data_IF_016197371799
#
_entry.id   IF_016197371799
#
_cell.length_a   1.000
_cell.length_b   1.000
_cell.length_c   1.000
_cell.angle_alpha   90.00
_cell.angle_beta   90.00
_cell.angle_gamma   90.00
#
_symmetry.space_group_name_H-M   'P 1'
#
loop_
_entity.id
_entity.type
_entity.pdbx_description
1 polymer ?
#
# COMPACT_ATOMS: atom_id res chain seq x y z
N UNK A 1 -18.44 -2.63 12.48
CA UNK A 1 -17.59 -1.92 11.82
C UNK A 1 -16.41 -1.98 11.14
N UNK A 2 -16.26 -2.52 9.82
CA UNK A 2 -14.78 -2.67 9.39
C UNK A 2 -13.96 -1.25 9.35
N UNK A 3 -12.27 -1.58 9.66
CA UNK A 3 -11.59 -0.30 9.23
C UNK A 3 -10.59 -0.58 8.10
N UNK A 4 -10.41 0.29 7.65
CA UNK A 4 -9.20 0.09 6.07
C UNK A 4 -8.11 0.88 6.22
N UNK A 5 -7.00 0.75 5.85
CA UNK A 5 -6.12 0.99 5.60
C UNK A 5 -6.43 1.96 4.12
N UNK A 6 -5.75 3.89 4.50
CA UNK A 6 -5.94 4.55 3.14
C UNK A 6 -4.49 5.50 2.80
N UNK A 7 -4.15 4.79 1.48
CA UNK A 7 -2.57 5.06 0.94
C UNK A 7 -3.41 6.15 -0.45
N UNK A 8 -2.30 7.60 -0.09
CA UNK A 8 -2.98 8.31 -1.19
C UNK A 8 -2.23 8.50 -2.21
N UNK A 9 -2.59 8.01 -3.45
CA UNK A 9 -1.85 7.99 -4.96
C UNK A 9 -2.32 9.47 -5.72
N UNK A 10 -0.96 10.26 -6.17
CA UNK A 10 -1.53 11.28 -7.05
C UNK A 10 -2.16 11.27 -7.61
N UNK A 11 -3.05 12.27 -8.58
CA UNK A 11 -4.28 12.05 -9.69
C UNK A 11 -3.47 12.26 -10.96
N UNK A 12 -2.49 12.25 -10.97
CA UNK A 12 -1.64 12.12 -12.10
C UNK A 12 -1.16 10.43 -12.27
N UNK A 13 -0.92 10.17 -11.83
CA UNK A 13 -0.65 8.23 -11.81
C UNK A 13 -2.02 7.43 -11.42
N UNK A 14 -2.92 8.17 -10.64
CA UNK A 14 -4.14 7.53 -10.88
C UNK A 14 -4.94 7.83 -12.20
N UNK A 15 -4.93 8.85 -12.83
CA UNK A 15 -5.59 8.93 -14.15
C UNK A 15 -4.69 8.21 -14.78
N UNK A 16 -3.67 7.85 -15.20
CA UNK A 16 -2.49 7.00 -15.95
C UNK A 16 -2.96 5.40 -15.91
N UNK A 17 -3.12 5.20 -14.75
CA UNK A 17 -3.49 3.65 -14.53
C UNK A 17 -5.25 3.91 -14.81
N UNK A 18 -5.93 4.69 -14.79
CA UNK A 18 -7.62 4.52 -15.11
C UNK A 18 -7.45 4.38 -16.71
N UNK A 19 -6.47 5.02 -17.79
CA UNK A 19 -6.66 5.04 -18.70
C UNK A 19 -6.21 3.65 -19.10
N UNK A 20 -5.17 3.40 -18.72
CA UNK A 20 -4.36 1.13 -19.08
C UNK A 20 -5.56 0.64 -18.55
N UNK A 21 -6.00 0.63 -17.52
CA UNK A 21 -7.40 -0.28 -17.49
C UNK A 21 -8.65 0.09 -17.85
N UNK A 22 -9.25 1.11 -19.04
CA UNK A 22 -10.09 1.21 -19.55
C UNK A 22 -9.10 0.46 -21.04
N UNK A 23 -8.23 1.08 -21.66
CA UNK A 23 -7.82 0.45 -22.44
C UNK A 23 -7.74 -1.09 -22.61
N UNK A 24 -7.47 -1.89 -21.59
CA UNK A 24 -7.38 -3.21 -21.69
C UNK A 24 -8.61 -3.96 -21.34
N UNK A 25 -9.63 -3.69 -20.89
CA UNK A 25 -11.03 -3.86 -20.56
C UNK A 25 -11.92 -3.75 -22.04
N UNK A 26 -11.57 -2.73 -22.91
CA UNK A 26 -11.75 -2.35 -24.42
C UNK A 26 -11.26 -3.13 -25.00
N UNK A 27 -10.01 -3.48 -24.75
CA UNK A 27 -9.51 -5.17 -26.02
C UNK A 27 -8.37 -4.32 -26.68
N UNK A 28 -7.74 -3.18 -26.05
CA UNK A 28 -6.79 -2.66 -27.27
C UNK A 28 -5.90 -3.84 -27.71
N UNK A 29 -5.06 -3.56 -28.90
CA UNK A 29 -4.08 -4.30 -29.44
C UNK A 29 -3.06 -3.96 -28.86
N UNK A 30 -2.48 -2.64 -28.65
CA UNK A 30 -1.73 -2.23 -28.17
C UNK A 30 -0.59 -2.80 -26.87
N UNK A 31 0.25 -2.79 -26.77
CA UNK A 31 0.62 -3.26 -25.36
C UNK A 31 1.09 -2.36 -24.87
N UNK A 32 0.45 -3.04 -23.43
CA UNK A 32 -0.03 -1.95 -22.23
C UNK A 32 1.34 -1.71 -21.37
N UNK A 33 1.82 -3.24 -21.17
CA UNK A 33 2.76 -3.74 -20.51
C UNK A 33 3.68 -2.61 -19.78
N UNK A 34 4.67 -2.05 -20.68
CA UNK A 34 5.49 -0.87 -20.08
C UNK A 34 4.80 -0.02 -19.65
N UNK A 35 3.67 0.79 -20.23
CA UNK A 35 3.12 1.68 -19.29
C UNK A 35 2.58 1.40 -17.55
N UNK A 36 1.87 0.05 -17.66
CA UNK A 36 0.93 -0.55 -17.21
C UNK A 36 2.60 -0.78 -15.64
N UNK A 37 3.47 -1.46 -16.02
CA UNK A 37 5.16 -1.43 -15.24
C UNK A 37 5.37 -0.15 -14.82
N UNK A 38 5.61 1.47 -15.30
CA UNK A 38 5.56 2.65 -15.14
C UNK A 38 4.83 2.76 -14.32
N UNK A 39 3.49 2.67 -13.96
CA UNK A 39 2.50 3.49 -13.23
C UNK A 39 2.50 2.23 -11.69
N UNK A 40 2.75 1.28 -11.92
CA UNK A 40 3.22 0.28 -10.74
C UNK A 40 3.84 0.47 -9.83
N UNK A 41 5.44 1.40 -10.51
CA UNK A 41 6.63 1.38 -10.22
C UNK A 41 6.36 2.94 -8.86
N UNK A 42 5.71 3.67 -9.91
CA UNK A 42 5.09 4.92 -9.17
C UNK A 42 3.86 4.99 -7.79
N UNK A 43 2.95 3.97 -8.15
CA UNK A 43 2.45 3.71 -7.07
C UNK A 43 2.85 3.03 -5.90
N UNK A 44 4.17 2.06 -6.21
CA UNK A 44 4.75 1.61 -5.13
C UNK A 44 5.73 3.20 -4.54
N UNK A 45 6.34 3.16 -5.05
CA UNK A 45 7.13 4.60 -4.76
C UNK A 45 6.20 5.41 -3.81
N UNK A 46 5.02 5.93 -3.70
CA UNK A 46 4.63 6.74 -3.54
C UNK A 46 4.04 6.25 -1.66
N UNK A 47 3.62 5.04 -2.03
CA UNK A 47 3.27 3.90 -0.93
C UNK A 47 4.49 3.95 -0.15
N UNK A 48 5.44 3.52 -0.72
CA UNK A 48 6.65 3.48 0.30
C UNK A 48 7.24 4.91 1.04
N UNK A 49 6.95 5.98 0.25
CA UNK A 49 7.11 7.32 0.52
C UNK A 49 6.41 7.66 2.16
N UNK A 50 4.99 7.59 1.52
CA UNK A 50 4.37 7.85 2.39
C UNK A 50 4.56 7.15 3.93
N UNK A 51 4.83 6.02 3.35
CA UNK A 51 4.62 4.75 5.06
C UNK A 51 5.84 5.08 5.63
N UNK A 52 7.21 4.87 5.00
CA UNK A 52 8.54 5.37 5.29
C UNK A 52 9.20 6.46 5.31
N UNK A 53 9.05 7.11 4.30
CA UNK A 53 9.95 8.60 3.65
C UNK A 53 9.41 9.72 4.81
N UNK A 54 8.28 9.67 4.69
CA UNK A 54 7.70 10.89 5.56
C UNK A 54 8.01 10.57 7.08
N UNK A 55 7.50 9.11 7.78
CA UNK A 55 7.92 8.60 8.96
C UNK A 55 9.60 9.33 9.12
N UNK A 56 11.01 9.10 8.27
CA UNK A 56 12.07 9.11 8.98
C UNK A 56 12.03 10.90 8.92
N UNK A 57 11.27 11.64 7.54
CA UNK A 57 11.31 13.06 7.57
C UNK A 57 10.64 13.76 8.80
N UNK A 58 9.76 13.14 9.52
CA UNK A 58 9.22 13.94 10.55
C UNK A 58 10.49 13.57 11.66
N UNK A 59 11.07 12.54 12.06
CA UNK A 59 11.95 12.27 12.90
C UNK A 59 13.17 13.12 12.97
N UNK A 60 13.28 13.68 11.43
CA UNK A 60 15.00 14.26 11.63
C UNK A 60 14.72 15.48 12.33
N UNK A 61 13.45 16.03 12.15
CA UNK A 61 13.51 17.19 13.64
C UNK A 61 13.44 17.22 14.71
N UNK A 62 14.18 16.28 15.35
CA UNK A 62 13.94 15.74 16.38
C UNK A 62 15.67 16.09 16.72
N UNK A 63 15.90 16.67 18.32
CA UNK A 63 17.18 17.15 18.50
C UNK A 63 18.64 16.55 18.75
N UNK A 64 18.22 14.68 18.63
CA UNK A 64 19.44 13.72 19.00
C UNK A 64 20.17 13.79 17.77
N UNK A 65 21.44 13.97 17.58
CA UNK A 65 22.30 13.86 16.78
C UNK A 65 22.32 12.53 16.82
N UNK A 66 22.38 11.29 17.67
CA UNK A 66 22.80 10.40 17.30
C UNK A 66 21.75 9.36 16.58
N UNK A 67 20.54 9.83 16.61
CA UNK A 67 19.45 9.12 15.98
C UNK A 67 19.80 9.44 14.42
N UNK A 68 20.35 10.39 14.49
CA UNK A 68 19.96 11.21 12.64
C UNK A 68 20.80 10.40 11.84
N UNK A 69 22.46 9.62 12.48
CA UNK A 69 22.81 9.23 11.20
C UNK A 69 21.77 7.70 10.98
N UNK A 70 21.32 7.22 12.28
CA UNK A 70 20.51 6.22 11.83
C UNK A 70 19.23 6.48 11.14
N UNK A 71 18.82 7.50 10.82
CA UNK A 71 17.57 8.12 9.93
C UNK A 71 18.42 8.32 8.34
N UNK A 72 19.59 8.70 8.37
CA UNK A 72 20.37 8.86 7.18
C UNK A 72 20.35 7.71 6.66
N UNK A 73 20.90 6.69 7.10
CA UNK A 73 21.44 5.52 6.53
C UNK A 73 19.81 4.47 6.19
N UNK A 74 18.73 5.16 7.26
CA UNK A 74 17.71 4.59 6.58
C UNK A 74 17.08 5.15 5.49
N UNK A 75 16.94 6.49 5.06
CA UNK A 75 16.74 7.10 4.14
C UNK A 75 17.42 6.58 2.72
N UNK A 76 18.83 6.32 2.93
CA UNK A 76 19.40 5.94 1.67
C UNK A 76 18.67 4.49 1.38
N UNK A 77 18.32 3.45 2.32
CA UNK A 77 18.37 2.23 1.86
C UNK A 77 16.77 2.34 1.28
N UNK A 78 15.65 3.45 1.60
CA UNK A 78 14.22 3.46 1.25
C UNK A 78 14.42 3.97 -0.07
N UNK A 79 15.33 5.13 -0.38
CA UNK A 79 15.81 5.86 -1.59
C UNK A 79 16.15 4.39 -2.93
N UNK A 80 17.24 4.02 -2.48
CA UNK A 80 17.45 2.71 -3.08
C UNK A 80 16.61 1.88 -3.62
N UNK A 81 15.63 0.95 -2.80
CA UNK A 81 14.51 0.34 -3.23
C UNK A 81 13.49 1.23 -4.20
N UNK A 82 13.42 2.24 -3.82
CA UNK A 82 12.49 2.95 -4.88
C UNK A 82 13.10 3.37 -6.23
N UNK A 83 14.23 3.28 -6.05
CA UNK A 83 15.14 3.25 -7.38
C UNK A 83 15.34 2.20 -8.41
N UNK A 84 15.49 1.29 -7.47
CA UNK A 84 15.42 0.07 -7.58
C UNK A 84 14.26 -0.83 -8.30
N UNK A 85 12.92 -0.22 -7.60
CA UNK A 85 11.23 -0.56 -8.47
C UNK A 85 11.25 -0.09 -9.64
N UNK A 86 11.75 1.34 -9.84
CA UNK A 86 11.27 2.22 -10.69
C UNK A 86 12.07 1.47 -12.12
N UNK A 87 13.25 1.44 -11.85
CA UNK A 87 14.17 0.19 -13.11
C UNK A 87 13.49 -0.74 -13.33
N UNK A 88 13.54 -1.63 -12.93
CA UNK A 88 13.32 -3.18 -12.81
C UNK A 88 11.56 -3.79 -12.89
N UNK A 89 10.33 -2.86 -12.18
CA UNK A 89 9.32 -3.33 -12.44
C UNK A 89 8.78 -2.96 -13.68
N UNK A 90 9.03 -2.07 -14.51
CA UNK A 90 8.71 -1.77 -15.50
C UNK A 90 8.98 -3.14 -16.88
N UNK A 91 10.65 -3.38 -16.71
CA UNK A 91 10.76 -4.19 -17.59
C UNK A 91 10.42 -5.40 -16.78
N UNK A 92 10.25 -6.04 -16.01
CA UNK A 92 9.19 -7.30 -15.30
C UNK A 92 7.78 -7.47 -16.27
N UNK A 93 6.93 -6.55 -15.71
CA UNK A 93 5.80 -6.40 -16.31
C UNK A 93 6.22 -6.44 -18.10
N UNK A 94 6.72 -6.21 -18.60
CA UNK A 94 7.42 -5.90 -19.79
C UNK A 94 7.21 -7.15 -20.79
N UNK A 95 7.18 -8.26 -20.22
CA UNK A 95 6.92 -9.74 -20.54
C UNK A 95 5.21 -10.34 -20.83
N UNK A 96 4.32 -9.66 -20.58
CA UNK A 96 3.07 -9.85 -19.80
C UNK A 96 2.27 -9.38 -21.24
N UNK A 97 1.48 -10.32 -22.03
CA UNK A 97 0.13 -9.45 -22.83
C UNK A 97 -0.54 -9.30 -22.12
N UNK A 98 -1.64 -8.28 -22.66
CA UNK A 98 -3.14 -7.02 -22.45
C UNK A 98 -3.94 -8.34 -21.39
N UNK A 99 -4.15 -9.59 -22.16
CA UNK A 99 -4.87 -10.90 -21.58
C UNK A 99 -4.40 -11.05 -20.23
N UNK A 100 -3.25 -11.13 -19.88
CA UNK A 100 -2.42 -11.46 -18.78
C UNK A 100 -2.43 -10.75 -17.49
N UNK A 101 -2.74 -9.19 -18.30
CA UNK A 101 -3.02 -8.00 -17.09
C UNK A 101 -4.50 -7.25 -16.71
N UNK A 102 -5.22 -8.16 -17.35
CA UNK A 102 -6.39 -7.83 -17.19
C UNK A 102 -6.78 -8.16 -15.58
N UNK A 103 -6.44 -9.46 -15.13
CA UNK A 103 -7.07 -9.61 -13.60
C UNK A 103 -6.19 -8.68 -12.76
N UNK A 104 -4.97 -8.50 -13.15
CA UNK A 104 -4.13 -7.53 -11.98
C UNK A 104 -4.78 -6.34 -12.03
N UNK A 105 -5.07 -5.76 -13.46
CA UNK A 105 -5.62 -4.33 -13.30
C UNK A 105 -6.77 -4.28 -13.18
N UNK A 106 -7.85 -5.17 -13.02
CA UNK A 106 -9.35 -5.38 -12.30
C UNK A 106 -9.65 -5.16 -11.08
N UNK A 107 -8.26 -6.31 -10.28
CA UNK A 107 -7.90 -6.07 -8.93
C UNK A 107 -7.59 -4.99 -8.62
N UNK A 108 -6.21 -4.05 -8.98
CA UNK A 108 -5.92 -3.11 -8.55
C UNK A 108 -7.01 -1.31 -8.53
N UNK A 109 -7.76 -1.66 -9.81
CA UNK A 109 -9.01 -0.88 -9.74
C UNK A 109 -10.01 -0.91 -8.58
N UNK A 110 -10.48 -2.67 -8.15
CA UNK A 110 -11.20 -2.71 -7.01
C UNK A 110 -10.92 -2.32 -5.74
N UNK A 111 -9.56 -1.75 -5.46
CA UNK A 111 -8.93 -1.15 -4.52
C UNK A 111 -8.94 0.27 -4.41
N UNK A 112 -8.86 0.98 -5.57
CA UNK A 112 -8.66 2.14 -5.16
C UNK A 112 -10.46 3.09 -5.12
N UNK A 113 -10.43 4.23 -4.42
CA UNK A 113 -11.34 5.16 -3.66
C UNK A 113 -10.61 6.61 -3.73
N UNK A 114 -11.89 7.38 -4.25
CA UNK A 114 -12.28 8.78 -4.06
C UNK A 114 -12.65 9.34 -3.18
N UNK A 115 -12.37 9.91 -2.26
CA UNK A 115 -13.15 10.71 -1.05
C UNK A 115 -12.54 12.50 -1.24
N UNK A 116 -13.60 12.82 -0.82
CA UNK A 116 -12.92 14.20 -1.21
C UNK A 116 -12.10 14.99 -2.11
N UNK A 117 -12.32 14.40 -3.46
CA UNK A 117 -11.04 15.15 -4.19
C UNK A 117 -9.32 14.29 -4.07
N UNK A 118 -9.25 13.81 -3.15
CA UNK A 118 -8.45 12.91 -2.96
C UNK A 118 -8.84 10.93 -3.29
N UNK A 119 -7.71 10.90 -4.23
CA UNK A 119 -7.67 9.13 -4.46
C UNK A 119 -6.73 8.66 -3.69
N UNK A 120 -7.55 7.32 -2.88
CA UNK A 120 -6.60 6.33 -2.31
C UNK A 120 -6.78 4.97 -2.51
N UNK A 121 -5.42 4.25 -2.68
CA UNK A 121 -5.46 2.53 -2.55
C UNK A 121 -5.86 2.49 -1.21
N UNK A 122 -6.86 1.48 -1.14
CA UNK A 122 -7.17 0.72 0.05
C UNK A 122 -7.12 -0.19 0.33
N UNK A 123 -7.02 -1.21 1.70
CA UNK A 123 -7.18 -2.49 1.72
C UNK A 123 -7.84 -2.74 3.09
N UNK A 124 -8.69 -3.91 3.25
CA UNK A 124 -9.22 -3.67 4.45
C UNK A 124 -8.67 -4.65 5.29
N UNK A 125 -9.00 -4.23 6.35
CA UNK A 125 -8.08 -5.11 7.66
C UNK A 125 -9.15 -5.88 8.51
N UNK A 126 -8.72 -7.10 9.17
CA UNK A 126 -9.24 -7.97 9.82
C UNK A 126 -10.13 -7.15 11.07
N UNK A 127 -10.81 -7.17 11.60
CA UNK A 127 -11.96 -6.69 12.75
C UNK A 127 -11.05 -7.23 14.07
N UNK A 128 -10.30 -8.12 14.45
CA UNK A 128 -9.63 -8.74 15.57
C UNK A 128 -8.59 -7.90 15.17
N UNK A 129 -7.58 -7.82 14.32
CA UNK A 129 -6.56 -6.96 14.23
C UNK A 129 -6.92 -5.67 14.76
N UNK A 130 -7.39 -5.30 14.13
CA UNK A 130 -7.76 -3.52 14.53
C UNK A 130 -8.25 -3.32 15.97
N UNK A 131 -9.23 -4.54 16.47
CA UNK A 131 -9.47 -4.22 18.03
C UNK A 131 -8.14 -4.46 18.70
N UNK A 132 -7.19 -5.17 18.51
CA UNK A 132 -6.18 -5.65 18.96
C UNK A 132 -4.81 -4.45 18.59
N UNK A 133 -4.98 -3.90 17.58
CA UNK A 133 -4.06 -2.70 17.63
C UNK A 133 -4.88 -1.44 18.82
N UNK A 134 -6.05 -1.24 18.34
CA UNK A 134 -6.39 -0.01 19.28
C UNK A 134 -6.65 -0.09 20.37
N UNK A 135 -6.85 -1.30 20.92
CA UNK A 135 -5.95 -1.93 22.83
C UNK A 135 -4.96 -1.67 22.44
N UNK A 136 -4.19 -1.66 22.32
CA UNK A 136 -2.54 -2.19 22.64
C UNK A 136 -2.15 -0.42 22.34
N UNK A 137 -2.87 0.25 21.31
CA UNK A 137 -2.20 1.88 21.17
C UNK A 137 -2.54 2.71 21.87
N UNK A 138 -4.01 2.29 22.38
CA UNK A 138 -4.34 3.61 24.06
C UNK A 138 -3.94 3.43 25.23
N UNK A 139 -3.71 1.81 25.27
CA UNK A 139 -2.40 1.43 26.54
C UNK A 139 -0.91 2.41 26.23
N UNK A 140 -0.26 2.58 25.60
CA UNK A 140 0.93 2.75 25.26
C UNK A 140 0.61 4.82 25.07
N UNK A 141 -0.34 4.62 24.96
CA UNK A 141 -1.11 6.46 25.02
C UNK A 141 -1.13 7.08 26.31
N UNK A 142 -1.31 5.89 26.73
CA UNK A 142 -1.80 5.89 28.56
C UNK A 142 -0.51 6.07 29.25
N UNK A 143 0.98 5.97 28.62
CA UNK A 143 1.47 5.69 29.58
C UNK A 143 2.55 4.60 29.96
N UNK A 144 1.91 3.74 29.22
CA UNK A 144 2.13 1.86 29.70
C UNK A 144 3.24 1.51 28.61
N UNK A 145 3.88 1.73 28.92
CA UNK A 145 5.43 1.43 28.14
C UNK A 145 5.40 -0.23 27.57
N UNK A 146 4.99 -1.08 28.59
CA UNK A 146 4.65 -2.37 28.58
C UNK A 146 4.10 -2.86 27.33
N UNK A 147 3.12 -2.18 27.06
CA UNK A 147 2.72 -2.41 25.88
C UNK A 147 3.25 -2.11 24.51
N UNK A 148 4.52 -1.01 24.16
CA UNK A 148 4.96 -0.82 23.34
C UNK A 148 5.09 -2.38 22.27
N UNK A 149 5.39 -2.99 22.94
CA UNK A 149 5.93 -4.17 21.60
C UNK A 149 4.81 -4.64 21.33
N UNK A 150 3.77 -4.83 22.14
CA UNK A 150 2.38 -5.52 21.55
C UNK A 150 1.72 -4.41 20.27
N UNK A 151 1.41 -3.21 20.66
CA UNK A 151 1.31 -1.97 19.65
C UNK A 151 2.13 -2.56 18.17
N UNK A 152 3.79 -2.20 18.58
CA UNK A 152 4.27 -2.40 17.06
C UNK A 152 4.14 -3.36 16.44
N UNK A 153 3.60 -4.67 16.99
CA UNK A 153 3.51 -6.32 16.68
C UNK A 153 2.14 -6.41 15.72
N UNK A 154 1.35 -5.64 16.12
CA UNK A 154 0.28 -5.55 15.95
C UNK A 154 0.34 -4.42 14.50
N UNK A 155 1.01 -3.37 14.69
CA UNK A 155 1.15 -2.53 13.58
C UNK A 155 2.10 -3.30 12.10
N UNK A 156 3.08 -4.30 12.83
CA UNK A 156 3.72 -5.23 12.05
C UNK A 156 2.56 -5.87 11.24
N UNK A 157 1.76 -6.50 11.58
CA UNK A 157 0.94 -7.17 10.95
C UNK A 157 -0.17 -6.34 10.05
N UNK A 158 -0.25 -4.77 10.23
CA UNK A 158 -1.55 -4.38 9.24
C UNK A 158 -0.37 -4.40 7.91
N UNK A 159 0.90 -4.21 7.98
CA UNK A 159 1.58 -3.45 7.31
C UNK A 159 1.79 -4.87 5.96
N UNK A 160 2.29 -6.20 6.69
CA UNK A 160 1.95 -7.60 6.13
C UNK A 160 0.11 -7.53 5.42
N UNK A 161 -0.79 -7.43 6.21
CA UNK A 161 -1.94 -7.20 5.23
C UNK A 161 -1.76 -6.65 4.02
N UNK A 162 -1.01 -5.07 3.74
CA UNK A 162 -0.55 -4.53 2.79
C UNK A 162 0.29 -4.92 2.08
N UNK A 163 1.44 -5.71 2.55
CA UNK A 163 1.73 -6.52 1.54
C UNK A 163 1.03 -7.63 0.61
N UNK A 164 0.52 -8.46 1.65
CA UNK A 164 -0.27 -9.32 0.78
C UNK A 164 -1.34 -8.71 -0.39
N UNK A 165 -2.45 -7.86 -0.31
CA UNK A 165 -3.08 -7.00 -0.67
C UNK A 165 -2.74 -6.56 -2.36
N UNK A 166 -0.79 -5.55 -1.53
CA UNK A 166 -0.82 -4.59 -2.85
C UNK A 166 0.82 -5.24 -3.91
N UNK A 167 1.21 -6.32 -2.99
CA UNK A 167 2.61 -7.12 -3.73
C UNK A 167 1.62 -8.51 -4.28
N UNK A 168 1.21 -9.24 -2.82
CA UNK A 168 1.30 -10.91 -3.26
C UNK A 168 0.29 -11.48 -3.92
N UNK A 169 -0.70 -10.91 -3.86
CA UNK A 169 -2.17 -10.80 -4.82
C UNK A 169 -1.96 -10.32 -6.36
N UNK A 170 -1.56 -9.21 -6.24
CA UNK A 170 -0.91 -8.55 -7.83
C UNK A 170 0.23 -9.76 -8.23
N UNK A 171 1.03 -10.75 -7.80
CA UNK A 171 2.31 -11.42 -8.01
C UNK A 171 1.01 -12.38 -8.84
N UNK A 172 0.13 -12.92 -7.54
CA UNK A 172 -0.25 -14.33 -8.10
C UNK A 172 -1.26 -14.69 -9.08
N UNK A 173 -1.82 -13.24 -9.24
CA UNK A 173 -2.60 -12.91 -10.82
C UNK A 173 -1.70 -12.67 -12.27
N UNK A 174 -0.89 -12.02 -11.91
CA UNK A 174 0.43 -12.63 -13.11
C UNK A 174 0.97 -13.43 -13.32
N UNK A 175 0.88 -14.19 -12.41
CA UNK A 175 0.86 -15.68 -12.81
C UNK A 175 2.56 -16.02 -13.40
N UNK A 176 3.86 -15.39 -12.70
CA UNK A 176 5.10 -15.51 -13.19
C UNK A 176 5.51 -17.07 -13.67
N UNK A 177 6.12 -17.20 -13.97
CA UNK A 177 6.74 -18.54 -14.50
C UNK A 177 7.61 -18.84 -13.37
N UNK A 178 8.28 -20.19 -13.07
CA UNK A 178 8.42 -21.08 -11.77
C UNK A 178 9.91 -19.66 -11.50
N UNK A 179 10.74 -19.71 -12.20
CA UNK A 179 11.90 -19.44 -11.89
C UNK A 179 11.80 -17.72 -11.54
N UNK A 180 11.13 -16.83 -12.58
CA UNK A 180 10.49 -15.47 -11.85
C UNK A 180 10.09 -15.19 -10.63
N UNK A 181 9.49 -16.59 -10.45
CA UNK A 181 8.33 -16.67 -8.93
C UNK A 181 9.30 -16.85 -8.22
N UNK A 182 10.17 -17.72 -8.22
CA UNK A 182 11.10 -18.00 -6.91
C UNK A 182 11.88 -16.81 -6.53
N UNK A 183 12.37 -16.21 -7.66
CA UNK A 183 13.30 -15.15 -7.33
C UNK A 183 12.74 -13.72 -6.61
N UNK A 184 11.49 -13.71 -7.31
CA UNK A 184 10.43 -12.81 -6.79
C UNK A 184 9.86 -13.01 -4.90
N UNK A 185 9.90 -14.34 -4.59
CA UNK A 185 9.32 -13.95 -3.79
C UNK A 185 10.68 -14.40 -2.65
N UNK A 186 11.61 -14.78 -2.99
CA UNK A 186 12.93 -14.46 -2.23
C UNK A 186 13.47 -13.09 -1.61
N UNK A 187 13.26 -12.28 -2.66
CA UNK A 187 13.29 -10.55 -2.50
C UNK A 187 11.85 -10.45 -1.64
N UNK A 188 10.54 -10.26 -2.10
CA UNK A 188 9.96 -10.31 -1.26
C UNK A 188 10.29 -11.21 0.38
N UNK A 189 10.04 -12.09 0.78
CA UNK A 189 10.14 -12.46 1.83
C UNK A 189 11.54 -11.50 2.65
N UNK A 190 12.85 -11.56 1.92
CA UNK A 190 14.38 -10.88 2.51
C UNK A 190 13.42 -9.09 2.77
N UNK A 191 12.94 -8.44 2.11
CA UNK A 191 12.36 -6.74 2.46
C UNK A 191 11.46 -7.38 3.06
N UNK A 192 10.48 -7.99 3.37
CA UNK A 192 9.58 -7.82 4.38
C UNK A 192 9.89 -8.42 6.25
N UNK A 193 10.61 -9.65 6.36
CA UNK A 193 11.16 -9.72 7.41
C UNK A 193 12.52 -8.70 7.57
N UNK A 194 12.91 -7.57 7.06
CA UNK A 194 14.04 -6.72 7.16
C UNK A 194 13.07 -5.80 7.77
N UNK A 195 11.94 -5.06 7.08
CA UNK A 195 11.02 -4.50 7.31
C UNK A 195 10.65 -4.81 8.77
N UNK A 196 10.25 -5.62 9.47
CA UNK A 196 9.29 -6.16 10.33
C UNK A 196 10.36 -6.63 11.36
N UNK A 197 11.53 -7.26 11.04
CA UNK A 197 12.78 -6.54 12.32
C UNK A 197 12.92 -5.24 12.65
N UNK A 198 12.87 -4.33 11.49
CA UNK A 198 12.99 -3.33 12.02
C UNK A 198 11.76 -2.44 12.79
N UNK A 199 10.54 -2.76 12.60
CA UNK A 199 9.91 -2.51 13.54
C UNK A 199 9.71 -3.23 15.05
N UNK A 200 10.23 -4.33 14.97
CA UNK A 200 10.01 -5.00 16.50
C UNK A 200 11.42 -4.35 16.80
N UNK A 201 12.24 -3.96 16.45
CA UNK A 201 13.39 -3.59 17.44
C UNK A 201 12.94 -2.06 17.41
N UNK A 202 12.18 -1.25 16.85
CA UNK A 202 11.88 0.21 17.09
C UNK A 202 10.76 -0.15 18.86
N UNK A 203 10.03 -1.10 18.57
CA UNK A 203 9.32 -1.77 19.73
C UNK A 203 9.92 -2.62 20.52
N UNK A 204 11.18 -2.27 20.94
CA UNK A 204 11.62 -2.61 22.53
C UNK A 204 13.11 -1.91 22.53
N UNK A 205 13.46 -1.02 21.54
CA UNK A 205 14.85 -0.29 21.71
C UNK A 205 14.49 1.65 21.73
N UNK A 206 13.21 2.38 21.23
CA UNK A 206 12.72 3.40 21.48
C UNK A 206 12.28 3.63 23.27
N UNK A 207 12.81 5.17 23.24
CA UNK A 207 11.82 5.54 24.51
C UNK A 207 10.25 5.38 23.86
N UNK A 208 9.60 5.45 25.02
CA UNK A 208 7.85 5.22 24.79
C UNK A 208 7.37 6.55 24.44
N UNK A 209 7.83 8.14 24.75
CA UNK A 209 7.70 9.29 24.26
C UNK A 209 7.93 9.31 22.32
N UNK A 210 8.95 8.41 21.96
CA UNK A 210 9.22 8.52 20.46
C UNK A 210 8.01 7.52 20.09
N UNK A 211 8.34 6.25 20.73
CA UNK A 211 7.21 5.10 20.62
C UNK A 211 5.81 5.67 19.48
N UNK A 212 4.89 6.70 20.77
CA UNK A 212 3.61 7.25 20.43
C UNK A 212 3.68 8.20 18.94
N UNK A 213 5.32 8.38 18.12
CA UNK A 213 5.01 9.13 16.95
C UNK A 213 4.94 8.45 16.12
N UNK A 214 5.54 7.11 16.09
CA UNK A 214 5.87 6.17 15.33
C UNK A 214 4.08 5.74 15.23
N UNK A 215 3.67 5.23 16.22
CA UNK A 215 1.93 4.72 16.61
C UNK A 215 1.35 5.79 15.41
N UNK A 216 1.44 7.28 15.91
CA UNK A 216 0.69 8.27 15.37
C UNK A 216 0.85 8.02 13.76
N UNK A 217 2.36 8.09 13.31
CA UNK A 217 1.74 7.98 11.69
C UNK A 217 1.46 6.80 11.23
N UNK A 218 1.67 5.58 11.63
CA UNK A 218 0.86 4.34 11.21
C UNK A 218 -0.75 4.60 11.57
N UNK A 219 -1.14 4.89 12.33
CA UNK A 219 -2.59 5.39 12.78
C UNK A 219 -3.17 6.19 11.64
N UNK A 220 -2.46 7.18 11.50
CA UNK A 220 -2.83 8.31 10.34
C UNK A 220 -3.80 7.43 9.21
N UNK A 221 -3.07 6.34 8.98
CA UNK A 221 -3.63 5.48 7.43
C UNK A 221 -4.99 4.62 7.98
N UNK A 222 -4.95 4.79 9.01
CA UNK A 222 -6.35 3.97 9.56
C UNK A 222 -7.72 4.69 9.59
N UNK A 223 -8.81 4.23 8.82
CA UNK A 223 -9.92 4.96 8.64
C UNK A 223 -11.00 4.09 8.57
N UNK A 224 -12.13 4.47 9.54
CA UNK A 224 -13.37 3.49 9.51
C UNK A 224 -14.38 3.46 8.66
N UNK A 225 -14.31 2.57 7.46
CA UNK A 225 -15.35 2.47 6.47
C UNK A 225 -16.05 3.26 6.31
N UNK A 226 -16.57 4.11 5.63
CA UNK A 226 -18.10 4.30 5.69
C UNK A 226 -18.70 3.05 5.25
N UNK A 227 -20.06 3.48 5.68
CA UNK A 227 -21.43 2.22 5.73
C UNK A 227 -21.66 3.13 4.29
N UNK A 228 -21.13 2.04 2.95
CA UNK A 228 -21.38 2.42 1.62
C UNK A 228 -22.84 1.53 1.55
N UNK A 229 -24.17 2.07 2.14
CA UNK A 229 -25.46 1.78 1.06
C UNK A 229 -25.36 1.43 0.29
N UNK A 230 -25.51 0.36 -0.68
CA UNK A 230 -24.92 -0.02 -2.16
C UNK A 230 -25.98 0.47 -2.93
N UNK A 231 -25.88 1.98 -3.73
CA UNK A 231 -27.16 2.26 -4.40
C UNK A 231 -27.02 1.29 -5.07
N UNK A 232 -27.84 0.38 -6.23
CA UNK A 232 -28.06 -0.34 -7.13
C UNK A 232 -28.48 0.33 -8.41
N UNK A 233 -27.29 0.15 -9.20
CA UNK A 233 -27.44 0.79 -10.59
C UNK A 233 -28.94 0.24 -11.04
N UNK A 234 -29.72 1.45 -11.59
CA UNK A 234 -30.57 1.38 -12.42
C UNK A 234 -30.67 1.82 -13.91
N UNK A 235 -29.85 0.77 -14.37
CA UNK A 235 -30.13 0.80 -16.13
C UNK A 235 -31.44 0.25 -16.74
N UNK A 236 -32.00 2.00 -17.47
CA UNK A 236 -33.25 1.34 -18.34
C UNK A 236 -33.00 2.25 -19.30
N UNK A 237 -32.78 1.37 -20.21
CA UNK A 237 -33.26 1.41 -21.86
C UNK A 237 -34.52 2.11 -22.29
N UNK A 238 -33.90 3.35 -22.91
CA UNK A 238 -34.86 4.25 -23.34
C UNK A 238 -34.79 3.50 -24.71
N UNK A 239 -36.47 2.57 -24.73
CA UNK A 239 -36.99 1.63 -26.07
C UNK A 239 -37.62 2.99 -26.99
N UNK A 240 -37.98 3.30 -27.78
CA UNK A 240 -39.18 4.29 -28.52
C UNK A 240 -40.49 2.99 -28.22
N UNK A 241 -41.88 4.15 -28.31
CA UNK A 241 -42.82 3.62 -28.94
C UNK A 241 -43.49 5.81 -28.84
N UNK A 242 -43.48 5.53 -30.64
CA UNK A 242 -44.46 6.39 -31.06
C UNK A 242 -45.89 5.71 -30.87
N UNK A 243 -47.25 6.75 -30.42
CA UNK A 243 -48.56 6.90 -31.12
C UNK A 243 -49.12 7.64 -29.82
N UNK A 244 -49.35 8.63 -30.36
CA UNK A 244 -50.61 9.36 -30.36
C UNK A 244 -50.47 10.31 -30.44
#
# INVERSE_FOLDING_TARGET
MGYAVFLKIDEATHHHFDQIHAQLNQGTTQPQCKQLGIVLSDISCQIIQQVFGDMLAQQKHKPDQSFIKQIDESEKVIQQVMATMKKYLPWSVSFFSNERLLPLVNYLASTFRTEAQTTYMRYSLDSVLVQDTFSAVDKVRAGQAVYVPKAFQALTQIVDQGVTQLIRTPKQLLKFNLVVDKTLNGVIHMTTHLGYKRLEKLGTQIDPDMANDYIEHFMAFLKKKPNTFIYRVNSNVKTQLARK
#
